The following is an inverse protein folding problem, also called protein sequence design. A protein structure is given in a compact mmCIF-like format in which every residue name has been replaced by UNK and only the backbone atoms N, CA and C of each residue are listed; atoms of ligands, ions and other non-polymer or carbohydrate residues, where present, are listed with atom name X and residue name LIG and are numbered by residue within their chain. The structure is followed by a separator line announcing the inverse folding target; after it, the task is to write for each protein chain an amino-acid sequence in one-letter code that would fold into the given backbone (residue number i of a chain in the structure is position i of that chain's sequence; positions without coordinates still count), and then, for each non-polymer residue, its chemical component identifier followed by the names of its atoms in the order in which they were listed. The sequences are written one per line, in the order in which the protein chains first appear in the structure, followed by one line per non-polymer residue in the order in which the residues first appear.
data_IF_339662212132
#
_entry.id   IF_339662212132
#
_cell.length_a   1.000
_cell.length_b   1.000
_cell.length_c   1.000
_cell.angle_alpha   90.00
_cell.angle_beta   90.00
_cell.angle_gamma   90.00
#
_symmetry.space_group_name_H-M   'P 1'
#
loop_
_entity.id
_entity.type
_entity.pdbx_description
1 polymer ?
#
# COMPACT_ATOMS: atom_id res chain seq x y z
N UNK A 1 -17.70 4.80 4.54
CA UNK A 1 -18.69 5.87 3.89
C UNK A 1 -20.02 5.40 4.05
N UNK A 2 -20.75 3.96 3.52
CA UNK A 2 -21.90 3.76 3.43
C UNK A 2 -22.17 2.92 4.60
N UNK A 3 -21.44 1.94 5.60
CA UNK A 3 -21.88 1.53 6.59
C UNK A 3 -22.41 2.76 7.19
N UNK A 4 -21.29 3.85 7.64
CA UNK A 4 -21.36 4.47 8.79
C UNK A 4 -22.60 5.85 8.55
N UNK A 5 -22.88 5.62 6.86
CA UNK A 5 -24.49 6.43 6.45
C UNK A 5 -25.58 5.85 6.66
N UNK A 6 -25.39 4.69 7.06
CA UNK A 6 -26.56 3.44 7.08
C UNK A 6 -27.01 3.83 8.43
N UNK A 7 -25.78 3.70 9.24
CA UNK A 7 -26.33 3.54 11.26
C UNK A 7 -26.39 5.10 11.20
N UNK A 8 -26.33 6.07 10.52
CA UNK A 8 -26.90 7.61 10.90
C UNK A 8 -28.14 8.05 10.06
N UNK A 9 -28.43 6.72 9.63
CA UNK A 9 -30.05 6.72 8.53
C UNK A 9 -29.39 7.91 7.59
N UNK A 10 -28.74 8.20 6.80
CA UNK A 10 -28.41 9.18 5.86
C UNK A 10 -29.18 8.54 4.50
N UNK A 11 -29.64 9.18 3.65
CA UNK A 11 -29.94 9.32 2.31
C UNK A 11 -28.88 9.77 1.21
N UNK A 12 -29.32 9.01 0.27
CA UNK A 12 -28.19 9.13 -0.93
C UNK A 12 -27.91 10.54 -1.47
N UNK A 13 -28.48 11.57 -1.06
CA UNK A 13 -28.49 13.16 -1.32
C UNK A 13 -27.79 13.38 -0.05
N UNK A 14 -26.94 12.95 0.95
CA UNK A 14 -26.55 12.97 2.25
C UNK A 14 -25.12 12.02 2.08
N UNK A 15 -24.54 11.39 0.72
CA UNK A 15 -24.23 10.59 0.80
C UNK A 15 -22.52 11.63 0.93
N UNK A 16 -21.45 10.47 1.47
CA UNK A 16 -20.28 11.49 1.78
C UNK A 16 -18.86 10.39 1.07
N UNK A 17 -17.52 10.92 1.02
CA UNK A 17 -17.07 10.16 1.01
C UNK A 17 -15.32 11.44 1.70
N UNK A 18 -14.28 10.88 3.25
CA UNK A 18 -13.71 11.05 3.44
C UNK A 18 -12.39 11.74 2.48
N UNK A 19 -11.68 12.83 2.70
CA UNK A 19 -10.62 13.33 1.76
C UNK A 19 -9.15 12.16 1.71
N UNK A 20 -9.31 11.24 2.06
CA UNK A 20 -8.26 10.86 2.63
C UNK A 20 -8.26 9.50 1.48
N UNK A 21 -9.75 9.19 0.98
CA UNK A 21 -10.08 7.98 -0.07
C UNK A 21 -10.38 8.54 -1.23
N UNK A 22 -10.55 9.87 -1.43
CA UNK A 22 -11.04 10.63 -3.09
C UNK A 22 -10.01 10.16 -3.86
N UNK A 23 -8.56 9.79 -4.15
CA UNK A 23 -8.09 9.33 -4.83
C UNK A 23 -8.01 8.00 -5.40
N UNK A 24 -8.64 6.96 -4.91
CA UNK A 24 -9.22 5.63 -5.76
C UNK A 24 -10.59 6.17 -6.29
N UNK A 25 -11.20 7.44 -6.35
CA UNK A 25 -12.41 7.44 -7.56
C UNK A 25 -11.78 7.21 -8.83
N UNK A 26 -10.87 8.12 -8.58
CA UNK A 26 -9.99 8.60 -10.29
C UNK A 26 -10.81 9.95 -10.66
N UNK A 27 -11.68 10.34 -10.06
CA UNK A 27 -12.50 11.46 -10.59
C UNK A 27 -11.85 12.71 -9.81
N UNK A 28 -11.01 12.87 -8.56
CA UNK A 28 -11.29 14.00 -7.68
C UNK A 28 -9.50 14.37 -8.62
N UNK A 29 -9.26 15.69 -8.38
CA UNK A 29 -8.09 16.57 -7.80
C UNK A 29 -8.02 15.98 -6.49
N UNK A 30 -6.84 15.24 -6.50
CA UNK A 30 -6.60 15.02 -4.84
C UNK A 30 -5.77 15.92 -4.10
N UNK A 31 -5.00 16.70 -4.85
CA UNK A 31 -4.19 17.84 -4.46
C UNK A 31 -4.97 19.09 -3.96
N UNK A 32 -5.93 19.78 -5.03
CA UNK A 32 -7.34 20.56 -4.20
C UNK A 32 -8.42 19.95 -3.07
N UNK A 33 -8.65 18.61 -3.26
CA UNK A 33 -8.94 17.97 -2.16
C UNK A 33 -10.72 17.88 -2.67
N UNK A 34 -11.00 18.41 -3.96
CA UNK A 34 -12.20 18.26 -4.26
C UNK A 34 -12.56 17.27 -5.77
N UNK A 35 -13.77 17.06 -6.16
CA UNK A 35 -14.13 16.60 -7.44
C UNK A 35 -13.68 17.59 -8.35
N UNK A 36 -12.74 16.82 -9.60
CA UNK A 36 -12.32 17.46 -10.63
C UNK A 36 -13.44 17.29 -11.78
N UNK A 37 -14.01 18.72 -12.47
CA UNK A 37 -14.60 19.13 -13.30
C UNK A 37 -14.70 18.38 -14.22
N UNK A 38 -12.99 18.71 -14.86
CA UNK A 38 -12.28 18.63 -16.08
C UNK A 38 -12.39 16.61 -16.04
N UNK A 39 -12.51 16.57 -15.45
CA UNK A 39 -12.48 14.40 -15.47
C UNK A 39 -13.48 13.99 -15.49
N UNK A 40 -14.74 14.82 -14.61
CA UNK A 40 -15.61 14.55 -14.61
C UNK A 40 -16.60 14.76 -15.55
N UNK A 41 -16.69 15.67 -16.97
CA UNK A 41 -17.05 16.14 -17.95
C UNK A 41 -16.11 15.46 -19.26
N UNK A 42 -14.84 14.84 -18.98
CA UNK A 42 -14.53 13.86 -20.12
C UNK A 42 -14.79 12.67 -20.31
N UNK A 43 -15.29 11.95 -18.83
CA UNK A 43 -15.78 10.79 -18.96
C UNK A 43 -17.55 10.52 -18.80
N UNK A 44 -17.98 12.23 -18.48
CA UNK A 44 -19.58 11.82 -18.56
C UNK A 44 -20.10 11.83 -17.26
N UNK A 45 -19.73 12.04 -16.60
CA UNK A 45 -20.00 11.84 -14.98
C UNK A 45 -20.61 12.79 -14.29
N UNK A 46 -22.02 12.98 -14.28
CA UNK A 46 -22.62 14.06 -13.39
C UNK A 46 -22.35 14.80 -12.07
N UNK A 47 -21.67 15.75 -12.14
CA UNK A 47 -21.24 16.06 -10.65
C UNK A 47 -21.81 16.31 -9.49
N UNK A 48 -23.13 16.39 -9.71
CA UNK A 48 -24.53 16.25 -8.24
C UNK A 48 -24.50 14.86 -8.02
N UNK A 49 -24.21 13.75 -8.71
CA UNK A 49 -24.20 12.62 -8.01
C UNK A 49 -23.42 12.13 -7.31
N UNK A 50 -21.77 12.68 -7.05
CA UNK A 50 -20.47 12.69 -6.43
C UNK A 50 -21.20 12.95 -5.19
N UNK A 51 -20.59 12.26 -4.16
CA UNK A 51 -20.69 12.31 -2.63
C UNK A 51 -19.85 13.71 -2.21
N UNK A 52 -20.65 14.34 -0.83
CA UNK A 52 -19.54 15.14 -0.15
C UNK A 52 -18.56 14.99 0.03
N UNK A 53 -17.28 15.77 -0.21
CA UNK A 53 -16.09 15.64 0.30
C UNK A 53 -15.40 16.33 1.85
N UNK A 54 -15.24 15.07 2.89
CA UNK A 54 -15.47 15.52 3.80
C UNK A 54 -14.32 15.01 4.60
N UNK A 55 -14.05 16.04 6.00
CA UNK A 55 -13.26 15.68 7.24
C UNK A 55 -13.26 14.07 7.37
N UNK A 56 -12.06 13.52 7.97
CA UNK A 56 -12.14 11.96 8.66
C UNK A 56 -12.88 12.07 10.00
N UNK A 57 -12.77 13.27 10.54
CA UNK A 57 -13.41 13.46 12.12
C UNK A 57 -14.36 14.33 12.06
N UNK A 58 -15.32 14.61 10.88
CA UNK A 58 -16.65 15.42 10.78
C UNK A 58 -17.52 14.36 11.21
N UNK A 59 -18.56 14.63 12.40
CA UNK A 59 -19.65 14.30 12.71
C UNK A 59 -20.36 14.09 11.46
N UNK A 60 -20.97 12.48 10.87
CA UNK A 60 -21.87 12.60 9.79
C UNK A 60 -23.44 12.41 10.50
N UNK A 61 -23.44 12.28 11.40
CA UNK A 61 -24.36 12.27 12.21
C UNK A 61 -24.39 11.01 13.88
N UNK A 62 -25.02 10.79 14.11
CA UNK A 62 -25.52 9.78 15.25
C UNK A 62 -26.19 8.54 14.95
N UNK A 63 -25.52 7.25 15.80
CA UNK A 63 -26.42 6.13 15.58
C UNK A 63 -27.95 6.17 15.91
N UNK A 64 -28.82 5.63 14.95
CA UNK A 64 -30.18 5.85 14.92
C UNK A 64 -30.57 4.79 15.87
N UNK A 65 -31.58 5.01 16.33
CA UNK A 65 -32.61 4.04 17.21
C UNK A 65 -32.89 2.40 16.42
N UNK A 66 -33.01 2.71 15.07
CA UNK A 66 -32.80 1.25 14.01
C UNK A 66 -31.49 0.86 14.64
N UNK A 67 -30.82 1.52 14.02
CA UNK A 67 -29.24 0.85 14.22
C UNK A 67 -28.43 0.49 15.48
N UNK A 68 -28.95 0.94 16.50
CA UNK A 68 -29.23 0.49 18.00
C UNK A 68 -29.43 -0.76 18.04
N UNK A 69 -30.35 -0.99 17.84
CA UNK A 69 -30.82 -2.47 18.09
C UNK A 69 -30.47 -3.28 17.40
N UNK A 70 -30.25 -3.55 15.90
CA UNK A 70 -29.87 -4.58 14.99
C UNK A 70 -27.88 -4.59 15.78
N UNK A 71 -27.44 -3.73 15.87
CA UNK A 71 -25.67 -3.71 16.46
C UNK A 71 -25.24 -3.59 17.68
N UNK A 72 -26.68 -3.06 18.73
CA UNK A 72 -26.07 -3.38 19.94
C UNK A 72 -25.44 -2.35 20.39
N UNK A 73 -25.67 -1.20 19.61
CA UNK A 73 -25.24 0.29 19.94
C UNK A 73 -25.85 1.08 20.38
N UNK A 74 -25.42 2.14 21.50
CA UNK A 74 -25.80 3.26 22.32
C UNK A 74 -26.65 4.28 21.15
N UNK A 75 -27.73 3.76 21.35
CA UNK A 75 -28.35 5.72 20.23
C UNK A 75 -28.23 7.36 20.74
N UNK A 76 -27.77 7.85 19.84
CA UNK A 76 -27.15 9.17 19.68
C UNK A 76 -25.36 8.95 19.86
N UNK A 77 -25.06 7.43 19.95
CA UNK A 77 -23.56 8.18 19.70
C UNK A 77 -22.94 8.52 18.48
N UNK A 78 -21.66 9.69 18.72
CA UNK A 78 -21.57 10.17 17.51
C UNK A 78 -21.09 9.27 16.46
N UNK A 79 -21.35 9.70 14.56
CA UNK A 79 -20.66 8.73 14.25
C UNK A 79 -19.37 9.70 13.16
N UNK A 80 -18.25 9.14 13.37
CA UNK A 80 -17.09 10.30 12.62
C UNK A 80 -17.11 9.02 11.22
N UNK A 81 -17.00 10.89 10.05
CA UNK A 81 -17.18 10.02 8.76
C UNK A 81 -15.86 9.03 8.35
N UNK A 82 -14.98 9.05 9.30
CA UNK A 82 -13.59 7.77 9.17
C UNK A 82 -12.33 8.13 7.97
N UNK A 83 -11.97 7.30 7.52
CA UNK A 83 -10.50 7.53 6.92
C UNK A 83 -10.72 6.40 5.75
N UNK A 84 -9.84 6.45 4.79
CA UNK A 84 -9.53 5.03 4.22
C UNK A 84 -8.44 4.09 5.08
N UNK A 85 -8.15 2.92 4.68
CA UNK A 85 -7.75 1.83 5.44
C UNK A 85 -6.06 2.36 5.77
N UNK A 86 -5.48 2.52 4.73
CA UNK A 86 -3.96 3.13 4.36
C UNK A 86 -4.03 4.35 5.30
N UNK A 87 -4.26 5.34 5.55
CA UNK A 87 -4.44 6.45 6.04
C UNK A 87 -5.05 6.22 7.67
N UNK A 88 -6.00 5.40 7.80
CA UNK A 88 -6.12 4.86 9.46
C UNK A 88 -4.56 4.17 10.14
N UNK A 89 -4.43 3.65 9.26
CA UNK A 89 -3.17 2.49 9.75
C UNK A 89 -1.64 3.77 9.93
N UNK A 90 -1.86 5.05 8.68
CA UNK A 90 -0.60 5.57 9.31
C UNK A 90 -0.67 6.43 10.55
N UNK A 91 -1.85 6.41 10.54
CA UNK A 91 -2.21 7.33 12.03
C UNK A 91 -2.23 6.54 13.09
N UNK A 92 -2.52 5.22 13.05
CA UNK A 92 -2.24 4.09 14.05
C UNK A 92 -1.39 3.81 14.08
N UNK A 93 -0.25 4.18 13.51
CA UNK A 93 0.90 3.50 13.73
C UNK A 93 2.50 5.10 14.06
N UNK A 94 1.64 5.88 14.20
CA UNK A 94 2.16 7.14 14.58
C UNK A 94 2.71 7.80 13.34
N UNK A 95 2.45 7.80 12.23
CA UNK A 95 3.11 8.62 10.46
C UNK A 95 2.56 9.86 10.95
N UNK A 96 2.94 11.05 11.58
CA UNK A 96 2.43 11.90 11.52
C UNK A 96 2.96 13.37 12.11
N UNK A 97 4.28 12.82 11.58
CA UNK A 97 5.34 14.02 11.39
C UNK A 97 6.35 13.67 9.48
N UNK A 98 6.40 14.88 8.52
CA UNK A 98 7.22 14.75 7.39
C UNK A 98 8.51 13.93 7.33
N UNK A 99 9.05 12.66 6.67
CA UNK A 99 9.79 12.04 6.52
C UNK A 99 9.97 10.65 7.39
N UNK A 100 8.66 10.46 8.02
CA UNK A 100 8.52 9.03 8.35
C UNK A 100 8.20 8.12 7.25
N UNK A 101 8.87 6.78 7.51
CA UNK A 101 8.27 5.78 6.38
C UNK A 101 7.97 4.64 7.29
N UNK A 102 6.44 4.06 6.99
CA UNK A 102 6.20 2.56 7.34
C UNK A 102 6.10 1.44 6.14
N UNK A 103 6.12 0.72 6.41
CA UNK A 103 6.46 -0.68 5.74
C UNK A 103 5.10 -1.66 6.25
N UNK A 104 4.05 -1.88 5.63
CA UNK A 104 3.15 -2.59 5.67
C UNK A 104 3.24 -3.95 4.70
N UNK A 105 4.37 -5.41 5.66
CA UNK A 105 4.62 -6.38 5.25
C UNK A 105 3.28 -7.25 5.57
N UNK A 106 3.15 -7.19 4.00
CA UNK A 106 1.66 -8.43 4.16
C UNK A 106 2.18 -9.54 2.89
N UNK A 107 0.90 -10.09 2.12
CA UNK A 107 1.31 -11.28 1.00
C UNK A 107 1.26 -10.15 -0.42
N UNK A 108 0.63 -8.74 -0.07
CA UNK A 108 0.92 -7.66 -0.97
C UNK A 108 1.86 -6.98 0.68
N UNK A 109 2.55 -6.22 -0.27
CA UNK A 109 3.06 -4.95 0.90
C UNK A 109 2.65 -3.48 0.13
N UNK A 110 2.54 -2.58 1.39
CA UNK A 110 2.98 -0.98 1.27
C UNK A 110 3.97 -0.59 1.73
N UNK A 111 4.73 0.10 0.85
CA UNK A 111 5.96 0.89 1.33
C UNK A 111 5.52 2.16 1.40
N UNK A 112 5.15 3.09 2.59
CA UNK A 112 4.57 4.07 2.47
C UNK A 112 5.09 5.43 3.13
N UNK A 113 5.15 6.52 2.68
CA UNK A 113 6.00 8.16 3.75
C UNK A 113 5.06 9.05 4.14
N UNK A 114 5.79 9.78 4.72
CA UNK A 114 4.80 10.98 4.58
C UNK A 114 5.62 12.46 4.71
N UNK A 115 4.68 13.18 4.01
CA UNK A 115 5.49 14.64 3.55
C UNK A 115 4.16 15.52 3.58
N UNK A 116 5.01 17.13 4.16
CA UNK A 116 4.11 18.29 4.28
C UNK A 116 3.47 18.91 3.18
N UNK A 117 4.09 18.48 1.51
CA UNK A 117 3.28 18.50 0.41
C UNK A 117 3.13 17.43 -0.28
N UNK A 118 2.33 18.03 -1.50
CA UNK A 118 1.90 17.01 -2.25
C UNK A 118 2.64 16.89 -3.45
N UNK A 119 3.63 15.82 -3.43
CA UNK A 119 3.97 15.27 -4.97
C UNK A 119 3.76 14.16 -5.75
N UNK A 120 3.21 14.49 -6.85
CA UNK A 120 3.27 13.58 -7.60
C UNK A 120 4.51 12.62 -8.34
N UNK A 121 4.16 11.28 -8.39
CA UNK A 121 5.63 10.56 -9.12
C UNK A 121 5.21 10.57 -10.53
N UNK A 122 5.38 11.63 -11.63
CA UNK A 122 4.73 11.90 -12.86
C UNK A 122 5.86 11.61 -13.66
N UNK A 123 7.44 10.65 -13.13
CA UNK A 123 8.11 10.10 -13.51
C UNK A 123 8.60 8.91 -13.74
N UNK A 124 8.44 7.97 -12.90
CA UNK A 124 8.75 6.45 -12.41
C UNK A 124 7.18 6.17 -12.66
N UNK A 125 6.10 7.30 -12.37
CA UNK A 125 4.80 6.14 -11.66
C UNK A 125 4.62 5.22 -10.75
N UNK A 126 5.41 5.35 -10.08
CA UNK A 126 6.03 4.29 -8.84
C UNK A 126 4.74 4.82 -7.58
N UNK A 127 4.68 5.35 -7.30
CA UNK A 127 3.83 6.32 -6.07
C UNK A 127 2.85 6.93 -6.60
N UNK A 128 1.63 6.21 -5.61
CA UNK A 128 0.49 7.15 -5.48
C UNK A 128 0.45 8.51 -4.07
N UNK A 129 0.33 9.25 -4.66
CA UNK A 129 0.08 10.46 -2.97
C UNK A 129 -1.15 10.54 -2.54
N UNK A 130 -1.33 9.97 -1.53
CA UNK A 130 -3.00 10.16 -0.85
C UNK A 130 -2.79 11.11 0.26
N UNK A 131 -3.63 11.79 0.59
CA UNK A 131 -3.95 12.52 1.72
C UNK A 131 -3.95 11.90 3.31
N UNK A 132 -2.90 12.57 4.01
CA UNK A 132 -3.50 12.05 5.51
C UNK A 132 -4.09 12.44 5.44
N UNK A 133 -4.80 12.05 6.97
CA UNK A 133 -5.52 12.16 8.10
C UNK A 133 -5.21 13.64 8.99
N UNK A 134 -4.01 13.52 8.83
CA UNK A 134 -3.72 15.32 9.49
C UNK A 134 -3.34 16.24 8.54
N UNK A 135 -4.13 17.42 8.18
CA UNK A 135 -4.42 18.28 7.34
C UNK A 135 -2.89 19.05 7.28
N UNK A 136 -2.79 18.88 6.08
CA UNK A 136 -1.09 19.54 5.40
C UNK A 136 -0.04 18.21 4.97
N UNK A 137 -1.05 16.79 5.89
CA UNK A 137 0.17 15.57 5.89
C UNK A 137 -0.44 15.34 4.34
N UNK A 138 0.64 14.14 3.57
CA UNK A 138 0.25 13.44 2.10
C UNK A 138 1.42 12.41 2.92
N UNK A 139 0.87 11.13 2.16
CA UNK A 139 1.21 9.64 2.11
C UNK A 139 1.40 8.73 0.87
N UNK A 140 2.37 9.69 0.18
CA UNK A 140 3.28 9.18 -0.81
C UNK A 140 3.28 7.39 -0.42
N UNK A 141 2.75 6.39 -1.53
CA UNK A 141 3.07 5.02 -1.17
C UNK A 141 3.03 4.46 -2.55
N UNK A 142 3.72 3.15 -2.35
CA UNK A 142 3.95 1.80 -3.71
C UNK A 142 3.35 1.00 -3.13
N UNK A 143 2.43 0.42 -4.04
CA UNK A 143 2.09 -0.96 -3.80
C UNK A 143 2.82 -1.84 -4.65
N UNK A 144 3.22 -2.99 -3.31
CA UNK A 144 4.25 -4.21 -3.71
C UNK A 144 3.99 -5.29 -3.79
N UNK A 145 2.99 -5.57 -4.45
CA UNK A 145 2.54 -7.04 -5.45
C UNK A 145 2.90 -8.31 -4.77
N UNK A 146 4.67 -7.95 -4.82
CA UNK A 146 4.63 -9.57 -5.01
C UNK A 146 5.38 -9.78 -2.96
N UNK A 147 5.19 -8.45 -2.47
CA UNK A 147 5.75 -8.45 -0.84
C UNK A 147 6.19 -9.87 -0.56
N UNK A 148 5.02 -10.44 0.55
CA UNK A 148 5.31 -11.93 1.33
C UNK A 148 4.85 -13.20 0.56
N UNK A 149 4.27 -12.64 -0.49
CA UNK A 149 4.40 -13.79 -1.97
C UNK A 149 5.43 -14.41 -1.99
N UNK A 150 6.32 -13.61 -2.84
CA UNK A 150 7.53 -13.79 -3.16
C UNK A 150 8.41 -14.59 -2.14
N UNK A 151 8.39 -14.14 -0.80
CA UNK A 151 8.83 -15.11 0.30
C UNK A 151 8.57 -16.24 0.60
N UNK A 152 7.16 -16.17 0.63
CA UNK A 152 5.93 -17.68 0.58
C UNK A 152 6.78 -18.88 -0.61
N UNK A 153 6.78 -18.27 -1.59
CA UNK A 153 7.00 -19.14 -2.78
C UNK A 153 8.32 -19.39 -2.69
N UNK A 154 9.35 -18.93 -2.28
CA UNK A 154 10.86 -18.90 -2.56
C UNK A 154 10.96 -20.01 -1.57
N UNK A 155 10.51 -19.95 -0.02
CA UNK A 155 10.62 -21.05 0.90
C UNK A 155 9.85 -22.09 0.30
N UNK A 156 8.27 -22.25 -0.48
CA UNK A 156 7.99 -23.15 -0.57
C UNK A 156 8.70 -24.08 -1.60
N UNK A 157 9.38 -23.64 -2.44
CA UNK A 157 10.15 -24.03 -3.65
C UNK A 157 11.43 -24.57 -3.70
N UNK A 158 12.01 -23.74 -2.14
CA UNK A 158 13.42 -24.25 -2.16
C UNK A 158 13.99 -24.96 -1.16
N UNK A 159 12.67 -24.45 -0.29
CA UNK A 159 13.29 -25.22 1.39
C UNK A 159 11.50 -26.40 1.69
N UNK A 160 11.52 -26.75 0.87
CA UNK A 160 10.75 -28.12 1.39
C UNK A 160 10.79 -28.71 2.70
N UNK A 161 10.28 -27.96 3.54
CA UNK A 161 10.18 -28.10 5.08
C UNK A 161 8.72 -28.53 5.13
N UNK A 162 9.26 -29.72 5.83
CA UNK A 162 8.41 -30.68 6.76
C UNK A 162 7.51 -29.69 8.16
N UNK A 163 6.72 -29.28 8.03
CA UNK A 163 6.14 -28.35 9.34
C UNK A 163 6.24 -29.34 10.36
N UNK A 164 7.25 -29.21 11.26
CA UNK A 164 7.11 -29.65 12.38
C UNK A 164 7.16 -28.16 13.38
N UNK A 165 5.71 -28.86 14.46
CA UNK A 165 5.27 -27.79 15.23
C UNK A 165 5.89 -27.21 16.09
N UNK A 166 7.02 -25.96 16.01
CA UNK A 166 7.98 -25.07 16.33
C UNK A 166 7.94 -23.89 15.89
N UNK A 167 7.80 -23.19 16.91
CA UNK A 167 8.28 -21.82 16.75
C UNK A 167 9.24 -21.23 15.73
N UNK A 168 8.74 -20.31 15.12
CA UNK A 168 9.82 -19.59 14.65
C UNK A 168 10.96 -18.63 15.37
N UNK A 169 12.12 -19.77 15.53
CA UNK A 169 13.39 -18.66 15.66
C UNK A 169 14.21 -17.99 14.66
N UNK A 170 13.77 -16.82 14.52
CA UNK A 170 15.21 -16.28 13.69
C UNK A 170 16.50 -15.96 13.93
N UNK A 171 16.68 -17.22 13.08
CA UNK A 171 18.43 -16.92 12.95
C UNK A 171 19.24 -16.56 11.97
N UNK A 172 19.93 -15.68 12.11
CA UNK A 172 20.69 -15.21 11.14
C UNK A 172 21.21 -16.04 9.31
N UNK A 173 20.96 -15.35 8.29
CA UNK A 173 21.36 -16.34 7.13
C UNK A 173 23.18 -16.96 7.50
N UNK A 174 23.56 -18.27 6.90
CA UNK A 174 24.72 -18.51 6.75
C UNK A 174 25.19 -17.83 5.29
N UNK A 175 26.63 -17.92 5.10
CA UNK A 175 27.03 -17.92 3.86
C UNK A 175 26.38 -19.31 2.97
N UNK A 176 26.32 -20.21 3.54
CA UNK A 176 25.50 -21.79 2.47
C UNK A 176 24.03 -21.48 2.46
N UNK A 177 23.64 -20.48 3.09
CA UNK A 177 21.87 -20.53 2.95
C UNK A 177 21.90 -19.25 1.43
N UNK A 178 22.69 -18.03 1.57
CA UNK A 178 22.90 -17.68 0.67
C UNK A 178 23.51 -17.30 -0.51
N UNK A 179 24.55 -18.72 -0.47
CA UNK A 179 24.72 -19.26 -1.72
C UNK A 179 24.55 -20.19 -2.35
N UNK A 180 22.78 -21.16 -1.42
CA UNK A 180 22.11 -21.92 -1.98
C UNK A 180 20.90 -20.41 -2.78
N UNK A 181 20.62 -19.82 -2.24
CA UNK A 181 19.71 -18.78 -2.53
C UNK A 181 20.47 -18.38 -4.11
N UNK A 182 21.45 -17.67 -4.13
CA UNK A 182 22.25 -17.66 -5.67
C UNK A 182 22.84 -18.51 -6.35
N UNK A 183 22.49 -19.52 -6.25
CA UNK A 183 22.73 -20.75 -6.64
C UNK A 183 20.78 -21.30 -7.90
N UNK A 184 20.30 -20.64 -6.98
CA UNK A 184 18.45 -21.08 -7.12
C UNK A 184 18.13 -20.07 -8.04
N UNK A 185 18.72 -19.07 -7.61
CA UNK A 185 17.98 -17.72 -8.47
C UNK A 185 18.71 -17.61 -9.92
N UNK A 186 20.15 -18.39 -10.03
CA UNK A 186 20.90 -18.96 -11.50
C UNK A 186 19.69 -19.69 -11.98
N UNK A 187 19.13 -20.50 -11.56
CA UNK A 187 18.33 -21.73 -12.45
C UNK A 187 17.19 -20.88 -12.44
N UNK A 188 16.70 -19.94 -12.27
CA UNK A 188 15.04 -19.20 -12.87
C UNK A 188 14.84 -18.64 -14.13
N UNK A 189 16.67 -18.51 -14.81
CA UNK A 189 16.38 -17.52 -15.51
C UNK A 189 16.84 -18.16 -17.13
N UNK A 190 15.99 -19.45 -17.52
CA UNK A 190 15.87 -19.88 -18.59
C UNK A 190 14.52 -19.91 -19.57
N UNK A 191 13.49 -19.50 -18.75
CA UNK A 191 12.04 -19.88 -19.58
C UNK A 191 11.05 -18.70 -18.94
N UNK A 192 11.16 -17.85 -18.96
CA UNK A 192 9.53 -17.42 -18.56
C UNK A 192 9.54 -15.63 -19.15
N UNK A 193 8.64 -15.40 -20.61
CA UNK A 193 8.30 -14.26 -20.90
C UNK A 193 7.29 -13.81 -20.70
N UNK A 194 6.81 -13.08 -19.26
CA UNK A 194 5.58 -12.46 -19.17
C UNK A 194 5.55 -11.09 -18.06
N UNK A 195 5.68 -9.87 -18.26
CA UNK A 195 6.04 -9.37 -17.08
C UNK A 195 4.48 -8.19 -16.53
N UNK A 196 3.86 -8.66 -15.52
CA UNK A 196 3.58 -8.12 -14.34
C UNK A 196 3.25 -8.90 -13.16
N UNK A 197 3.58 -9.80 -12.90
CA UNK A 197 3.29 -10.82 -12.26
C UNK A 197 5.11 -11.11 -11.38
N UNK A 198 5.75 -11.23 -12.19
CA UNK A 198 7.03 -11.35 -12.00
C UNK A 198 8.09 -10.97 -11.15
N UNK A 199 8.63 -11.32 -10.06
CA UNK A 199 9.76 -11.17 -9.28
C UNK A 199 10.96 -10.86 -9.96
N UNK A 200 11.39 -10.13 -10.64
CA UNK A 200 13.06 -10.14 -11.22
C UNK A 200 14.24 -10.23 -10.49
N UNK A 201 14.38 -11.30 -10.68
CA UNK A 201 15.72 -11.51 -9.52
C UNK A 201 17.09 -11.31 -10.70
N UNK A 202 17.32 -10.63 -10.63
CA UNK A 202 19.01 -10.32 -11.58
C UNK A 202 19.98 -10.88 -10.62
N UNK A 203 21.36 -11.57 -10.59
CA UNK A 203 22.47 -12.21 -9.82
C UNK A 203 23.31 -10.91 -10.16
N UNK A 204 24.09 -10.55 -9.48
CA UNK A 204 25.02 -9.49 -9.77
C UNK A 204 26.23 -10.82 -10.67
N UNK A 205 27.06 -10.56 -11.32
CA UNK A 205 28.19 -11.18 -12.01
C UNK A 205 29.07 -11.00 -10.78
N UNK A 206 29.98 -12.27 -10.33
CA UNK A 206 30.97 -12.35 -9.14
C UNK A 206 31.69 -11.86 -10.33
N UNK A 207 31.86 -10.72 -10.29
CA UNK A 207 33.61 -9.98 -10.65
C UNK A 207 34.50 -10.19 -9.42
N UNK A 208 35.60 -11.18 -9.38
CA UNK A 208 36.07 -11.90 -8.55
C UNK A 208 37.68 -10.97 -9.65
N UNK A 209 37.57 -9.92 -8.74
CA UNK A 209 39.02 -9.83 -9.57
C UNK A 209 39.96 -10.31 -9.10
N UNK A 210 40.68 -11.25 -9.85
CA UNK A 210 42.18 -11.44 -9.89
C UNK A 210 43.47 -10.53 -10.93
N UNK A 211 44.05 -10.32 -10.36
CA UNK A 211 45.34 -9.58 -10.88
C UNK A 211 46.08 -10.57 -12.20
N UNK A 212 46.13 -10.43 -12.90
CA UNK A 212 46.53 -10.89 -14.11
C UNK A 212 47.54 -9.87 -14.09
N UNK A 213 48.97 -10.26 -13.63
CA UNK A 213 50.30 -9.98 -13.96
C UNK A 213 51.43 -11.00 -12.78
N UNK A 214 51.44 -11.90 -13.65
CA UNK A 214 52.43 -13.58 -13.84
C UNK A 214 52.49 -13.77 -14.89
N UNK A 215 53.06 -13.77 -16.28
CA UNK A 215 54.96 -14.21 -15.90
C UNK A 215 55.51 -15.42 -16.22
N UNK A 216 55.82 -15.45 -17.49
CA UNK A 216 56.70 -16.33 -18.15
C UNK A 216 55.69 -17.50 -19.50
N UNK A 217 55.81 -17.22 -20.78
CA UNK A 217 57.09 -17.56 -21.31
C UNK A 217 57.41 -17.03 -22.72
N UNK A 218 58.83 -17.36 -22.41
CA UNK A 218 60.04 -17.14 -23.79
C UNK A 218 59.74 -18.42 -24.40
N UNK A 219 59.20 -18.75 -26.08
CA UNK A 219 60.10 -18.32 -27.26
C UNK A 219 59.47 -18.46 -27.98
#
# INVERSE_FOLDING_TARGET
AYVAGRMAGLTADRAFMDYTFIHFSGLADNRAGQWSAAICDTLGVPMDVLPEIVEPWRVIGEVTEAAARDFGLAPGTPIAAGCGDTAANALGAGIVRPGQVFDVAGTASVLAGCTDHFVADTTHRALLTMRSVIPGLWNPLAYIAGGGQALRWFRDEFYKYEIRDTKYEARDATDEDSARISYLVSRISRDTYDMMVAGLLVGPHAGAFLPRDAGEHRL
#
